data_IF_252232240886
#
_entry.id   IF_252232240886
#
_cell.length_a   1.000
_cell.length_b   1.000
_cell.length_c   1.000
_cell.angle_alpha   90.00
_cell.angle_beta   90.00
_cell.angle_gamma   90.00
#
_symmetry.space_group_name_H-M   'P 1'
#
loop_
_entity.id
_entity.type
_entity.pdbx_description
1 polymer ?
#
# COMPACT_ATOMS: atom_id res chain seq x y z
N UNK A 1 5.55 -1.02 30.62
CA UNK A 1 6.08 -0.34 29.58
C UNK A 1 4.89 0.06 28.82
N UNK A 2 4.78 1.50 28.75
CA UNK A 2 3.80 2.27 28.18
C UNK A 2 3.90 2.21 26.76
N UNK A 3 3.23 1.58 25.84
CA UNK A 3 3.57 1.45 24.08
C UNK A 3 3.41 2.75 23.91
N UNK A 4 4.24 3.78 23.39
CA UNK A 4 4.09 5.58 23.07
C UNK A 4 3.27 5.04 21.71
N UNK A 5 2.08 5.44 21.44
CA UNK A 5 1.46 5.67 19.99
C UNK A 5 2.05 7.00 19.14
N UNK A 6 3.19 6.23 18.91
CA UNK A 6 3.86 7.09 17.58
C UNK A 6 3.50 7.36 16.24
N UNK A 7 2.74 9.06 16.91
CA UNK A 7 1.49 9.41 15.95
C UNK A 7 2.51 10.05 14.69
N UNK A 8 3.83 8.97 14.19
CA UNK A 8 4.55 9.62 13.46
C UNK A 8 5.08 9.19 12.04
N UNK A 9 5.20 8.04 12.03
CA UNK A 9 5.54 7.16 10.77
C UNK A 9 4.30 6.76 9.91
N UNK A 10 3.21 7.15 9.26
CA UNK A 10 2.41 6.80 8.36
C UNK A 10 2.52 7.02 6.76
N UNK A 11 2.58 5.87 5.95
CA UNK A 11 3.12 6.04 4.39
C UNK A 11 1.70 5.91 3.17
N UNK A 12 1.36 6.71 2.70
CA UNK A 12 0.74 6.78 1.60
C UNK A 12 0.30 5.51 0.56
N UNK A 13 0.24 4.96 0.67
CA UNK A 13 -0.16 3.99 0.05
C UNK A 13 -1.19 3.49 -1.47
N UNK A 14 -0.66 3.44 -2.78
CA UNK A 14 -1.60 3.67 -3.65
C UNK A 14 -1.74 2.17 -4.73
N UNK A 15 -2.47 1.55 -4.20
CA UNK A 15 -2.63 -0.03 -5.13
C UNK A 15 -3.37 0.29 -6.78
N UNK A 16 -3.09 -0.33 -7.46
CA UNK A 16 -2.84 -0.51 -8.97
C UNK A 16 -3.33 -1.78 -9.51
N UNK A 17 -4.80 -1.37 -9.56
CA UNK A 17 -5.31 -3.16 -10.18
C UNK A 17 -5.09 -2.80 -11.87
N UNK A 18 -4.27 -3.25 -12.77
CA UNK A 18 -4.04 -3.16 -13.79
C UNK A 18 -5.26 -3.69 -15.03
N UNK A 19 -5.73 -4.33 -14.53
CA UNK A 19 -6.95 -5.04 -15.49
C UNK A 19 -7.53 -4.27 -15.98
N UNK A 20 -8.43 -3.07 -14.63
CA UNK A 20 -9.39 -1.85 -15.00
C UNK A 20 -9.23 -1.17 -14.74
N UNK A 21 -7.53 -0.66 -14.42
CA UNK A 21 -7.20 0.85 -14.23
C UNK A 21 -7.80 0.93 -12.95
N UNK A 22 -8.11 -0.09 -11.89
CA UNK A 22 -8.71 1.00 -10.53
C UNK A 22 -7.70 1.01 -9.74
N UNK A 23 -7.70 2.33 -8.85
CA UNK A 23 -6.75 2.59 -8.06
C UNK A 23 -7.21 2.72 -6.44
N UNK A 24 -6.68 2.64 -5.59
CA UNK A 24 -6.97 2.43 -4.24
C UNK A 24 -5.69 3.23 -3.86
N UNK A 25 -6.38 4.31 -2.70
CA UNK A 25 -5.14 4.77 -2.14
C UNK A 25 -5.65 4.51 -0.29
N UNK A 26 -4.40 4.24 0.38
CA UNK A 26 -4.45 4.11 1.62
C UNK A 26 -3.40 4.58 2.56
N UNK A 27 -3.35 5.13 3.91
CA UNK A 27 -2.49 5.42 4.55
C UNK A 27 -2.45 4.52 5.71
N UNK A 28 -0.89 3.84 5.60
CA UNK A 28 -0.49 2.46 6.18
C UNK A 28 0.53 2.90 7.50
N UNK A 29 0.25 2.70 8.64
CA UNK A 29 1.45 2.72 9.75
C UNK A 29 2.81 1.92 9.09
N UNK A 30 4.39 1.97 9.88
CA UNK A 30 5.22 1.10 10.16
C UNK A 30 4.86 -0.24 9.97
N UNK A 31 4.02 -0.35 10.73
CA UNK A 31 3.95 -2.15 10.95
C UNK A 31 2.90 -2.87 9.45
N UNK A 32 2.04 -1.88 9.21
CA UNK A 32 1.05 -2.72 8.12
C UNK A 32 1.81 -2.15 6.99
N UNK A 33 2.62 -1.75 6.80
CA UNK A 33 3.96 -1.52 5.51
C UNK A 33 4.42 -2.45 5.46
N UNK A 34 5.45 -2.55 7.12
CA UNK A 34 6.13 -3.91 6.87
C UNK A 34 5.34 -5.20 6.35
N UNK A 35 4.40 -5.12 6.81
CA UNK A 35 3.51 -6.63 6.56
C UNK A 35 3.26 -6.33 4.70
N UNK A 36 2.60 -5.58 4.59
CA UNK A 36 2.48 -5.49 3.51
C UNK A 36 3.60 -5.83 2.20
N UNK A 37 4.70 -5.11 2.38
CA UNK A 37 6.44 -5.05 1.75
C UNK A 37 6.81 -6.69 1.60
N UNK A 38 6.24 -7.54 3.05
CA UNK A 38 6.28 -9.26 2.67
C UNK A 38 5.43 -10.20 1.89
N UNK A 39 3.85 -9.22 1.74
CA UNK A 39 2.88 -10.09 1.27
C UNK A 39 2.82 -10.54 -0.22
N UNK A 40 2.69 -11.53 -0.32
CA UNK A 40 2.87 -12.22 -1.66
C UNK A 40 1.11 -12.08 -2.58
N UNK A 41 0.27 -12.03 -1.89
CA UNK A 41 -1.24 -11.78 -1.94
C UNK A 41 -2.00 -10.70 -1.04
N UNK A 42 -2.86 -9.57 -1.88
CA UNK A 42 -3.37 -9.08 -0.76
C UNK A 42 -5.11 -9.35 -1.26
N UNK A 43 -6.12 -8.58 -0.07
CA UNK A 43 -7.42 -8.69 -0.30
C UNK A 43 -7.53 -7.11 -0.37
N UNK A 44 -8.50 -6.33 -1.43
CA UNK A 44 -8.72 -5.02 -1.17
C UNK A 44 -10.16 -5.10 -1.31
N UNK A 45 -10.87 -4.42 -0.75
CA UNK A 45 -12.44 -4.35 -1.23
C UNK A 45 -12.96 -4.03 -1.90
N UNK A 46 -12.24 -2.75 -2.31
CA UNK A 46 -12.38 -2.15 -3.66
C UNK A 46 -12.75 -2.75 -4.85
N UNK A 47 -11.70 -4.05 -4.89
CA UNK A 47 -11.52 -4.89 -6.33
C UNK A 47 -12.59 -6.02 -5.72
N UNK A 48 -12.96 -6.62 -4.80
CA UNK A 48 -13.39 -7.46 -4.40
C UNK A 48 -12.43 -8.69 -4.82
N UNK A 49 -11.56 -9.04 -5.07
CA UNK A 49 -10.55 -9.93 -5.59
C UNK A 49 -9.22 -10.27 -4.58
N UNK A 50 -8.78 -11.17 -4.51
CA UNK A 50 -7.69 -11.73 -3.97
C UNK A 50 -6.80 -11.46 -5.23
N UNK A 51 -5.47 -10.78 -5.35
CA UNK A 51 -4.69 -10.11 -6.30
C UNK A 51 -3.74 -10.49 -6.17
N UNK A 52 -2.81 -10.65 -6.83
CA UNK A 52 -1.05 -11.03 -6.23
C UNK A 52 -0.31 -9.57 -6.83
N UNK A 53 0.80 -9.27 -5.78
CA UNK A 53 1.58 -8.53 -5.58
C UNK A 53 2.80 -8.71 -7.01
N UNK A 54 2.39 -7.63 -8.15
CA UNK A 54 3.55 -7.94 -9.22
C UNK A 54 4.55 -7.25 -9.07
N UNK A 55 4.58 -5.77 -8.35
CA UNK A 55 5.13 -5.04 -8.62
C UNK A 55 5.36 -3.74 -7.72
N UNK A 56 6.29 -3.37 -6.94
CA UNK A 56 6.49 -2.50 -5.90
C UNK A 56 7.27 -0.55 -6.51
N UNK A 57 6.85 -0.10 -6.50
CA UNK A 57 7.74 1.09 -6.83
C UNK A 57 7.47 2.41 -5.84
N UNK A 58 8.52 3.07 -5.22
CA UNK A 58 8.17 4.28 -4.54
C UNK A 58 8.27 5.55 -5.86
N UNK A 59 7.14 6.09 -5.80
CA UNK A 59 7.34 7.47 -6.67
C UNK A 59 6.99 8.67 -5.43
N UNK A 60 7.74 9.38 -6.60
CA UNK A 60 7.22 10.59 -6.09
C UNK A 60 6.72 12.39 -6.71
N UNK A 61 5.66 12.82 -6.73
CA UNK A 61 4.96 13.74 -7.27
C UNK A 61 4.37 14.70 -6.16
N UNK A 62 4.20 16.05 -7.07
CA UNK A 62 3.85 16.87 -6.31
C UNK A 62 4.28 17.50 -4.76
N UNK A 63 5.62 17.02 -4.50
CA UNK A 63 6.06 16.65 -3.16
C UNK A 63 5.92 15.74 -2.10
N UNK A 64 5.40 14.81 -2.89
CA UNK A 64 4.63 13.60 -1.70
C UNK A 64 5.65 12.54 -2.03
N UNK A 65 5.99 11.80 -1.40
CA UNK A 65 6.41 10.50 -1.12
C UNK A 65 5.04 9.23 -1.29
N UNK A 66 5.50 8.81 -2.22
CA UNK A 66 4.22 7.67 -2.47
C UNK A 66 4.18 5.95 -2.73
N UNK A 67 4.22 4.89 -1.76
CA UNK A 67 4.50 3.66 -2.57
C UNK A 67 3.17 3.00 -3.50
N UNK A 68 3.73 3.15 -4.76
CA UNK A 68 2.43 2.13 -5.47
C UNK A 68 2.93 0.67 -5.94
N UNK A 69 1.66 -0.29 -5.32
CA UNK A 69 1.70 -1.30 -5.54
C UNK A 69 1.13 -2.16 -6.90
N UNK A 70 1.59 -2.39 -7.81
CA UNK A 70 0.72 -2.93 -9.01
C UNK A 70 0.41 -4.43 -8.66
N UNK A 71 -1.32 -4.55 -9.02
CA UNK A 71 -1.58 -6.02 -8.53
C UNK A 71 -2.39 -6.39 -9.84
N UNK A 72 -2.09 -7.85 -10.08
CA UNK A 72 -2.52 -8.46 -11.11
C UNK A 72 -3.93 -9.50 -10.59
#
# INVERSE_FOLDING_TARGET
>A
MTVATNQGDSVKVVFVYQKNEQTEEVTLNSAQLSALLNAKQIWIERFSANLKVENTVWSYANDKVSLQIYLK
#
